data_IF_022699552497
#
_entry.id   IF_022699552497
#
_cell.length_a   1.000
_cell.length_b   1.000
_cell.length_c   1.000
_cell.angle_alpha   90.00
_cell.angle_beta   90.00
_cell.angle_gamma   90.00
#
_symmetry.space_group_name_H-M   'P 1'
#
loop_
_entity.id
_entity.type
_entity.pdbx_description
1 polymer ?
#
# COMPACT_ATOMS: atom_id res chain seq x y z
N UNK A 1 12.93 17.22 -33.42
CA UNK A 1 13.75 16.61 -31.97
C UNK A 1 14.47 17.89 -31.56
N UNK A 2 14.00 17.86 -29.71
CA UNK A 2 14.84 19.08 -29.47
C UNK A 2 16.48 19.37 -29.07
N UNK A 3 17.07 20.54 -29.11
CA UNK A 3 18.50 19.97 -29.46
C UNK A 3 19.17 20.03 -27.71
N UNK A 4 19.95 19.33 -27.26
CA UNK A 4 20.20 18.86 -25.95
C UNK A 4 20.20 20.46 -25.46
N UNK A 5 21.08 21.58 -26.13
CA UNK A 5 20.87 22.48 -24.98
C UNK A 5 19.28 23.08 -24.86
N UNK A 6 18.44 23.31 -25.88
CA UNK A 6 16.88 23.63 -25.36
C UNK A 6 16.56 22.28 -24.41
N UNK A 7 16.60 21.39 -24.26
CA UNK A 7 16.33 20.34 -23.33
C UNK A 7 17.03 21.06 -22.20
N UNK A 8 18.09 21.40 -21.87
CA UNK A 8 18.54 22.12 -20.89
C UNK A 8 17.76 23.10 -20.07
N UNK A 9 17.25 24.32 -21.56
CA UNK A 9 16.71 25.47 -21.15
C UNK A 9 15.01 25.08 -20.67
N UNK A 10 14.78 23.99 -21.21
CA UNK A 10 13.25 23.95 -20.67
C UNK A 10 12.95 23.28 -20.00
N UNK A 11 14.30 22.23 -19.05
CA UNK A 11 14.14 21.94 -17.61
C UNK A 11 14.68 23.52 -16.48
N UNK A 12 15.32 24.09 -17.18
CA UNK A 12 15.37 24.97 -16.31
C UNK A 12 14.48 25.94 -16.08
N UNK A 13 13.61 26.48 -17.08
CA UNK A 13 12.45 27.17 -17.20
C UNK A 13 11.53 26.29 -15.93
N UNK A 14 11.30 24.82 -16.54
CA UNK A 14 10.36 24.33 -15.62
C UNK A 14 10.63 23.96 -14.44
N UNK A 15 11.95 24.19 -13.60
CA UNK A 15 11.96 23.89 -12.52
C UNK A 15 11.82 25.72 -11.76
N UNK A 16 11.83 26.53 -12.75
CA UNK A 16 11.46 27.75 -12.24
C UNK A 16 10.18 28.24 -11.90
N UNK A 17 9.16 27.08 -12.33
CA UNK A 17 7.72 27.22 -12.32
C UNK A 17 7.21 26.64 -11.60
N UNK A 18 6.68 27.60 -10.18
CA UNK A 18 5.63 27.09 -8.83
C UNK A 18 4.92 26.85 -9.32
N UNK A 19 4.37 25.55 -10.13
CA UNK A 19 3.08 24.63 -10.16
C UNK A 19 2.34 24.58 -9.29
N UNK A 20 2.45 24.86 -7.83
CA UNK A 20 1.86 25.16 -6.58
C UNK A 20 1.54 26.15 -6.20
N UNK A 21 1.76 27.01 -6.45
CA UNK A 21 1.31 28.64 -6.59
C UNK A 21 -0.08 28.81 -7.05
N UNK A 22 -1.03 29.03 -5.90
CA UNK A 22 -2.41 29.37 -6.32
C UNK A 22 -2.80 30.37 -7.13
N UNK A 23 -1.85 30.90 -7.98
CA UNK A 23 -1.72 32.24 -9.01
C UNK A 23 -1.33 31.41 -10.42
N UNK A 24 -1.19 29.97 -10.24
CA UNK A 24 -0.65 29.28 -11.45
C UNK A 24 -1.89 29.59 -12.65
N UNK A 25 -1.15 29.69 -13.84
CA UNK A 25 -2.50 29.52 -15.00
C UNK A 25 -1.58 29.07 -15.94
N UNK A 26 -2.01 27.92 -16.60
CA UNK A 26 -1.70 26.88 -17.74
C UNK A 26 -1.71 28.50 -19.04
N UNK A 27 -2.48 29.45 -18.98
CA UNK A 27 -2.15 30.35 -20.19
C UNK A 27 -0.83 31.18 -20.04
N UNK A 28 -0.07 31.01 -18.83
CA UNK A 28 1.15 31.43 -18.41
C UNK A 28 2.13 30.91 -18.66
N UNK A 29 1.83 29.02 -19.18
CA UNK A 29 2.68 28.43 -19.41
C UNK A 29 2.74 28.83 -20.77
N UNK A 30 1.29 29.05 -21.48
CA UNK A 30 1.45 29.20 -22.81
C UNK A 30 2.23 30.26 -23.40
N UNK A 31 2.14 31.32 -22.92
CA UNK A 31 3.01 32.54 -23.01
C UNK A 31 4.55 32.24 -22.89
N UNK A 32 4.58 30.95 -21.93
CA UNK A 32 6.56 31.04 -21.40
C UNK A 32 6.89 30.14 -22.67
N UNK A 33 5.70 29.44 -23.23
CA UNK A 33 6.15 28.06 -23.94
C UNK A 33 6.33 29.02 -25.55
N UNK A 34 5.34 30.35 -25.77
CA UNK A 34 5.79 31.10 -26.81
C UNK A 34 7.19 31.74 -27.07
N UNK A 35 7.74 32.49 -25.96
CA UNK A 35 8.92 33.31 -25.81
C UNK A 35 9.77 31.84 -25.49
N UNK A 36 10.05 30.95 -25.16
CA UNK A 36 10.92 29.99 -25.59
C UNK A 36 10.98 29.28 -27.06
N UNK A 37 10.04 29.37 -27.42
CA UNK A 37 9.91 29.03 -28.92
C UNK A 37 10.32 29.76 -30.24
N UNK A 38 9.86 31.06 -30.11
CA UNK A 38 10.31 31.81 -30.64
C UNK A 38 12.21 32.60 -30.61
N UNK A 39 12.71 32.41 -29.31
CA UNK A 39 13.79 32.63 -29.33
C UNK A 39 14.71 31.34 -29.61
N UNK A 40 14.37 30.18 -29.80
CA UNK A 40 14.87 28.71 -30.47
C UNK A 40 14.45 28.54 -31.40
N UNK A 41 13.92 28.89 -32.61
CA UNK A 41 13.14 28.60 -33.25
C UNK A 41 12.42 27.31 -33.31
N UNK A 42 11.92 27.33 -32.34
CA UNK A 42 11.37 26.06 -32.08
C UNK A 42 9.72 25.85 -32.26
N UNK A 43 8.85 24.78 -32.51
CA UNK A 43 7.73 24.91 -32.61
C UNK A 43 7.14 24.92 -31.38
N UNK A 44 6.07 26.28 -30.98
CA UNK A 44 5.48 26.40 -29.87
C UNK A 44 4.88 24.94 -29.29
N UNK A 45 4.21 24.78 -30.25
CA UNK A 45 3.28 23.40 -29.62
C UNK A 45 4.15 22.56 -29.11
N UNK A 46 5.05 22.18 -30.02
CA UNK A 46 5.57 21.00 -28.82
C UNK A 46 6.68 21.44 -27.39
N UNK A 47 6.87 22.63 -27.93
CA UNK A 47 7.77 23.32 -26.26
C UNK A 47 6.27 23.42 -25.17
N UNK A 48 4.98 23.81 -25.47
CA UNK A 48 3.91 23.74 -24.49
C UNK A 48 3.71 22.44 -24.10
N UNK A 49 3.46 21.53 -24.75
CA UNK A 49 3.19 20.04 -24.63
C UNK A 49 4.36 19.09 -23.95
N UNK A 50 5.39 20.22 -23.90
CA UNK A 50 6.42 19.25 -22.69
C UNK A 50 6.24 20.18 -21.74
N UNK A 51 6.21 21.45 -21.66
CA UNK A 51 6.15 21.93 -20.12
C UNK A 51 4.36 21.68 -19.74
N UNK A 52 3.67 21.73 -20.42
CA UNK A 52 2.13 20.65 -20.02
C UNK A 52 2.23 19.38 -19.25
N UNK A 53 2.98 18.53 -19.74
CA UNK A 53 3.58 17.02 -19.71
C UNK A 53 4.04 17.57 -17.97
N UNK A 54 4.88 18.54 -17.87
CA UNK A 54 5.95 18.39 -16.46
C UNK A 54 4.81 18.78 -15.26
N UNK A 55 3.77 19.92 -15.99
CA UNK A 55 3.08 20.23 -14.82
C UNK A 55 2.26 19.48 -14.22
N UNK A 56 1.79 18.53 -15.43
CA UNK A 56 0.52 17.43 -15.14
C UNK A 56 1.13 16.24 -14.15
N UNK A 57 2.69 16.33 -14.56
CA UNK A 57 3.49 14.78 -13.62
C UNK A 57 3.76 15.28 -12.50
N UNK A 58 3.92 17.00 -12.05
CA UNK A 58 4.66 17.60 -10.80
C UNK A 58 3.49 17.73 -9.77
N UNK A 59 1.44 18.02 -10.43
CA UNK A 59 0.50 18.07 -9.76
C UNK A 59 0.20 16.56 -9.29
N UNK A 60 0.39 15.84 -9.90
CA UNK A 60 0.12 14.35 -9.83
C UNK A 60 0.93 13.61 -8.80
N UNK A 61 2.64 13.74 -9.00
CA UNK A 61 3.23 13.27 -8.08
C UNK A 61 3.04 14.23 -6.36
N UNK A 62 3.13 14.90 -6.54
CA UNK A 62 2.88 16.16 -5.08
C UNK A 62 1.67 15.05 -4.23
N UNK A 63 0.13 15.38 -5.15
CA UNK A 63 -0.41 14.08 -4.58
C UNK A 63 -0.49 13.03 -3.99
N UNK A 64 0.29 12.29 -4.86
CA UNK A 64 0.47 11.14 -4.41
C UNK A 64 1.52 10.47 -3.21
N UNK A 65 2.53 11.91 -3.32
CA UNK A 65 3.35 11.49 -1.91
C UNK A 65 2.86 12.02 -0.81
N UNK A 66 1.68 13.64 -0.96
CA UNK A 66 1.25 13.95 0.58
C UNK A 66 0.59 13.25 0.63
N UNK A 67 -0.39 12.40 0.87
CA UNK A 67 -1.69 11.68 0.49
C UNK A 67 -1.03 11.03 1.94
N UNK A 68 -2.28 11.36 3.03
CA UNK A 68 -1.45 10.36 4.33
C UNK A 68 -2.47 8.59 3.80
N UNK A 69 -1.40 7.84 3.66
CA UNK A 69 -2.06 6.26 3.83
C UNK A 69 -1.38 6.02 5.04
N UNK A 70 -1.77 4.19 5.19
CA UNK A 70 -1.25 3.62 6.53
C UNK A 70 -0.62 2.32 6.16
N UNK A 71 -1.10 2.15 4.77
CA UNK A 71 -0.26 0.88 4.41
C UNK A 71 1.62 0.49 4.68
N UNK A 72 2.26 1.93 4.65
CA UNK A 72 3.68 1.76 4.64
C UNK A 72 4.23 1.17 6.22
N UNK A 73 3.29 1.87 6.81
CA UNK A 73 3.49 1.15 8.40
C UNK A 73 3.05 -0.72 8.44
N UNK A 74 2.92 -1.55 7.73
CA UNK A 74 2.52 -2.68 7.50
C UNK A 74 3.30 -3.65 6.63
N UNK A 75 3.84 -2.86 5.29
CA UNK A 75 5.54 -3.46 4.62
C UNK A 75 6.17 -3.23 4.59
N UNK A 76 7.47 -3.94 4.65
CA UNK A 76 8.60 -3.79 3.68
C UNK A 76 8.97 -3.48 2.67
N UNK A 77 9.17 -2.19 2.44
CA UNK A 77 9.43 -1.88 0.85
C UNK A 77 10.30 -2.81 0.23
N UNK A 78 10.45 -3.01 -1.08
CA UNK A 78 11.74 -3.76 -1.76
C UNK A 78 11.52 -3.64 -3.08
N UNK A 79 12.85 -3.23 -3.39
CA UNK A 79 12.77 -3.18 -5.17
C UNK A 79 12.91 -4.26 -5.53
N UNK A 80 11.75 -4.34 -6.78
CA UNK A 80 12.75 -5.24 -8.36
C UNK A 80 13.18 -4.88 -9.58
N UNK A 81 13.89 -5.78 -9.62
CA UNK A 81 14.49 -5.35 -11.04
C UNK A 81 13.61 -6.51 -12.37
N UNK A 82 12.83 -7.70 -11.97
CA UNK A 82 12.61 -8.73 -12.96
C UNK A 82 10.87 -8.47 -12.89
N UNK A 83 10.57 -9.70 -13.41
CA UNK A 83 8.85 -9.84 -13.67
C UNK A 83 8.29 -10.18 -12.67
N UNK A 84 9.26 -11.34 -11.91
CA UNK A 84 8.75 -11.59 -10.44
C UNK A 84 10.47 -12.15 -10.03
N UNK A 85 9.95 -11.87 -7.98
CA UNK A 85 11.20 -12.43 -7.10
C UNK A 85 10.52 -13.53 -6.09
N UNK A 86 11.55 -14.16 -6.29
CA UNK A 86 11.61 -15.26 -5.20
C UNK A 86 12.34 -15.28 -4.36
N UNK A 87 11.40 -15.05 -3.11
CA UNK A 87 11.66 -15.20 -1.17
C UNK A 87 12.00 -16.52 -0.97
N UNK A 88 13.23 -16.45 -0.54
CA UNK A 88 13.74 -17.62 0.19
C UNK A 88 13.76 -17.65 1.37
N UNK A 89 13.64 -18.61 2.75
CA UNK A 89 14.24 -18.74 3.81
C UNK A 89 13.91 -20.07 4.13
N UNK A 90 14.97 -20.32 5.57
CA UNK A 90 15.14 -21.64 5.96
C UNK A 90 14.24 -20.79 7.25
N UNK A 91 13.44 -22.02 8.42
CA UNK A 91 13.40 -22.41 9.32
C UNK A 91 13.82 -22.34 10.09
N UNK A 92 13.91 -22.22 11.53
CA UNK A 92 15.00 -22.63 12.24
C UNK A 92 15.42 -24.24 12.45
N UNK A 93 16.20 -24.55 12.87
CA UNK A 93 17.18 -25.99 12.82
C UNK A 93 15.90 -26.40 14.07
N UNK A 94 16.11 -27.96 14.45
CA UNK A 94 15.42 -28.48 15.66
C UNK A 94 16.06 -27.73 16.88
N UNK A 95 15.50 -27.79 17.82
CA UNK A 95 16.48 -27.52 19.36
C UNK A 95 17.98 -28.63 19.42
N UNK A 96 18.91 -28.53 19.95
CA UNK A 96 19.73 -28.87 20.52
C UNK A 96 19.14 -29.95 21.15
N UNK A 97 19.41 -31.27 21.36
CA UNK A 97 19.56 -32.04 22.83
C UNK A 97 20.35 -32.64 23.32
N UNK A 98 20.56 -32.96 24.48
CA UNK A 98 21.59 -33.47 25.50
C UNK A 98 21.90 -34.92 24.42
N UNK A 99 23.42 -34.72 24.82
CA UNK A 99 23.89 -35.94 24.41
C UNK A 99 24.34 -36.62 25.30
N UNK A 100 24.74 -37.71 25.47
CA UNK A 100 25.37 -38.27 26.67
C UNK A 100 26.77 -38.62 26.23
N UNK A 101 27.93 -39.29 26.98
CA UNK A 101 29.25 -39.45 26.84
C UNK A 101 29.31 -40.61 25.94
N UNK A 102 29.46 -40.41 23.85
CA UNK A 102 29.77 -41.20 23.24
C UNK A 102 28.98 -41.75 22.49
N UNK A 103 27.23 -40.65 22.32
CA UNK A 103 26.14 -40.43 21.73
C UNK A 103 26.44 -39.71 20.14
N UNK A 104 26.33 -39.98 19.19
CA UNK A 104 26.23 -39.39 17.81
C UNK A 104 25.35 -38.18 18.00
N UNK A 105 25.84 -37.20 18.01
CA UNK A 105 24.99 -35.47 17.44
C UNK A 105 24.36 -35.85 16.67
N UNK A 106 22.98 -35.52 16.80
CA UNK A 106 21.71 -35.53 16.09
C UNK A 106 21.89 -34.75 14.95
N UNK A 107 21.33 -35.23 13.97
CA UNK A 107 21.55 -33.95 12.45
C UNK A 107 20.50 -33.37 12.19
N UNK A 108 20.70 -32.11 12.18
CA UNK A 108 19.46 -30.67 12.78
C UNK A 108 18.68 -30.84 11.04
N UNK A 109 17.55 -31.52 10.69
CA UNK A 109 17.13 -31.12 9.56
C UNK A 109 16.38 -29.26 9.11
N UNK A 110 16.57 -29.15 8.03
CA UNK A 110 16.20 -27.60 7.88
C UNK A 110 14.87 -27.94 6.90
N UNK A 111 13.58 -26.97 7.25
CA UNK A 111 13.17 -26.62 6.16
C UNK A 111 12.92 -25.44 5.47
N UNK A 112 12.96 -25.16 4.03
CA UNK A 112 13.04 -23.88 3.28
C UNK A 112 11.62 -23.45 3.43
N UNK A 113 11.19 -22.66 2.85
CA UNK A 113 10.26 -22.00 2.64
C UNK A 113 10.64 -21.29 1.03
N UNK A 114 9.66 -20.93 -0.03
CA UNK A 114 10.18 -20.60 -1.33
C UNK A 114 8.82 -19.87 -1.59
N UNK A 115 8.67 -18.59 -2.15
CA UNK A 115 7.52 -17.95 -2.56
C UNK A 115 7.97 -16.54 -3.81
N UNK A 116 6.84 -17.14 -4.60
CA UNK A 116 7.73 -16.14 -5.53
C UNK A 116 6.24 -14.91 -5.86
N UNK A 117 6.33 -13.81 -6.27
CA UNK A 117 6.14 -13.11 -6.09
C UNK A 117 6.07 -12.20 -7.60
N UNK A 118 4.89 -12.06 -8.38
CA UNK A 118 5.00 -11.32 -9.27
C UNK A 118 4.69 -9.67 -9.45
N UNK A 119 5.03 -8.62 -10.25
CA UNK A 119 4.80 -7.43 -10.70
C UNK A 119 3.62 -7.46 -11.35
N UNK A 120 2.86 -7.08 -11.01
CA UNK A 120 1.95 -6.69 -12.34
C UNK A 120 1.80 -4.94 -12.54
N UNK A 121 0.94 -4.84 -13.74
CA UNK A 121 1.18 -3.55 -14.09
C UNK A 121 0.02 -2.85 -13.95
N UNK A 122 0.04 -1.54 -13.34
CA UNK A 122 -1.64 -0.85 -12.84
C UNK A 122 -1.50 0.75 -14.05
N UNK A 123 -2.20 0.82 -14.55
CA UNK A 123 -2.32 1.69 -15.44
C UNK A 123 -3.56 2.73 -15.64
N UNK A 124 -4.01 4.02 -16.14
CA UNK A 124 -4.88 4.77 -15.96
C UNK A 124 -4.71 5.65 -17.45
N UNK A 125 -5.76 6.11 -17.95
CA UNK A 125 -5.35 7.04 -19.34
C UNK A 125 -6.64 8.00 -18.66
N UNK A 126 -6.22 9.56 -18.82
CA UNK A 126 -6.59 10.77 -18.74
C UNK A 126 -6.81 11.25 -20.13
N UNK A 127 -7.37 11.98 -20.83
CA UNK A 127 -7.95 13.00 -21.84
C UNK A 127 -8.24 14.53 -21.72
N UNK A 128 -7.56 14.97 -21.95
CA UNK A 128 -8.13 16.57 -21.88
C UNK A 128 -7.93 17.02 -23.34
N UNK A 129 -9.62 18.04 -23.52
CA UNK A 129 -9.50 18.77 -24.69
C UNK A 129 -8.76 19.96 -24.63
N UNK A 130 -8.63 20.40 -25.93
CA UNK A 130 -7.37 21.32 -26.26
C UNK A 130 -8.30 22.78 -26.17
N UNK A 131 -9.52 22.90 -26.14
CA UNK A 131 -10.26 24.26 -25.67
C UNK A 131 -10.71 24.11 -24.16
N UNK A 132 -10.17 23.00 -23.47
CA UNK A 132 -9.98 23.11 -21.68
C UNK A 132 -8.91 23.92 -21.46
N UNK A 133 -7.42 23.31 -22.15
CA UNK A 133 -6.36 24.57 -21.87
C UNK A 133 -6.57 25.79 -22.19
N UNK A 134 -6.93 26.13 -23.28
CA UNK A 134 -7.30 27.36 -23.62
C UNK A 134 -8.29 28.72 -22.87
N UNK A 135 -9.32 27.85 -22.34
CA UNK A 135 -10.21 28.22 -21.58
C UNK A 135 -10.67 27.93 -19.86
N UNK A 136 -9.04 27.25 -19.54
CA UNK A 136 -9.50 26.76 -18.59
C UNK A 136 -9.30 27.92 -17.31
N UNK A 137 -10.25 28.87 -16.76
CA UNK A 137 -10.75 29.40 -16.01
C UNK A 137 -10.68 29.00 -14.18
N UNK A 138 -11.23 28.17 -14.20
CA UNK A 138 -10.98 26.97 -12.73
C UNK A 138 -10.38 26.87 -12.36
N UNK A 139 -8.98 25.69 -13.11
CA UNK A 139 -8.27 25.20 -12.58
C UNK A 139 -8.39 23.88 -12.42
N UNK A 140 -9.78 23.39 -13.49
CA UNK A 140 -9.96 22.27 -13.59
C UNK A 140 -8.97 20.86 -14.28
N UNK A 141 -7.62 21.48 -14.81
CA UNK A 141 -6.61 20.62 -15.09
C UNK A 141 -5.93 20.17 -14.51
N UNK A 142 -5.45 20.98 -13.15
CA UNK A 142 -4.65 21.32 -12.18
C UNK A 142 -5.39 19.88 -11.09
N UNK A 143 -6.97 20.22 -10.79
CA UNK A 143 -7.91 19.63 -10.02
C UNK A 143 -7.85 17.78 -10.59
N UNK A 144 -7.53 17.55 -12.02
CA UNK A 144 -7.80 16.49 -12.82
C UNK A 144 -6.20 16.23 -12.62
N UNK A 145 -5.34 16.78 -12.35
CA UNK A 145 -4.00 16.25 -12.41
C UNK A 145 -3.94 15.49 -10.98
N UNK A 146 -4.05 15.78 -10.45
CA UNK A 146 -4.13 16.01 -8.82
C UNK A 146 -5.19 14.69 -8.42
N UNK A 147 -5.79 14.41 -9.03
CA UNK A 147 -6.93 13.53 -8.44
C UNK A 147 -6.44 12.13 -9.33
N UNK A 148 -5.25 12.49 -10.44
CA UNK A 148 -5.03 10.81 -11.09
C UNK A 148 -3.96 10.83 -9.69
N UNK A 149 -3.03 11.26 -9.38
CA UNK A 149 -1.91 11.04 -8.33
C UNK A 149 -2.60 10.70 -7.12
N UNK A 150 -3.67 11.17 -6.55
CA UNK A 150 -4.37 10.47 -5.41
C UNK A 150 -5.34 9.22 -5.93
N UNK A 151 -5.57 9.20 -6.84
CA UNK A 151 -6.27 7.56 -7.37
C UNK A 151 -5.42 6.73 -7.47
N UNK A 152 -4.18 6.97 -7.80
CA UNK A 152 -3.01 5.70 -7.35
C UNK A 152 -2.42 5.61 -6.40
N UNK A 153 -2.39 6.71 -5.35
CA UNK A 153 -2.23 6.34 -3.99
C UNK A 153 -3.73 6.01 -3.05
N UNK A 154 -5.01 5.68 -3.47
CA UNK A 154 -5.87 5.33 -3.02
C UNK A 154 -5.83 3.91 -2.93
N UNK A 155 -5.85 3.54 -4.67
CA UNK A 155 -5.52 2.05 -4.71
C UNK A 155 -4.59 1.13 -4.60
N UNK A 156 -3.34 1.90 -4.47
CA UNK A 156 -2.09 1.31 -3.82
C UNK A 156 -2.84 1.08 -1.94
N UNK A 157 -3.38 1.85 -1.06
CA UNK A 157 -3.70 1.71 0.14
C UNK A 157 -5.35 0.30 0.01
N UNK A 158 -5.97 0.35 -0.76
CA UNK A 158 -7.06 -0.31 -0.88
C UNK A 158 -6.73 -1.64 -1.19
N UNK A 159 -6.06 -1.70 -2.27
CA UNK A 159 -5.23 -3.41 -2.71
C UNK A 159 -4.15 -4.13 -1.47
N UNK A 160 -3.16 -3.22 -1.60
CA UNK A 160 -2.51 -3.58 0.11
C UNK A 160 -3.10 -3.95 1.35
N UNK A 161 -4.30 -3.15 2.08
CA UNK A 161 -4.58 -3.70 3.18
C UNK A 161 -5.42 -4.68 2.82
N UNK A 162 -5.96 -4.72 1.28
CA UNK A 162 -7.05 -5.92 1.02
C UNK A 162 -6.63 -7.34 0.84
N UNK A 163 -4.74 -7.34 0.58
CA UNK A 163 -3.96 -8.60 0.24
C UNK A 163 -3.46 -8.74 1.82
N UNK A 164 -3.25 -7.36 2.38
CA UNK A 164 -2.96 -7.49 3.73
C UNK A 164 -3.72 -8.55 4.81
N UNK A 165 -4.96 -8.54 4.76
CA UNK A 165 -6.02 -9.44 5.27
C UNK A 165 -6.55 -10.85 4.81
N UNK A 166 -5.72 -10.61 3.75
CA UNK A 166 -5.98 -12.09 2.87
C UNK A 166 -7.40 -11.92 2.15
N UNK A 167 -8.12 -11.02 2.12
CA UNK A 167 -9.33 -10.68 1.38
C UNK A 167 -9.51 -10.77 0.32
N UNK A 168 -10.50 -11.53 -0.74
CA UNK A 168 -10.99 -11.35 -2.28
C UNK A 168 -12.28 -10.14 -1.89
N UNK A 169 -12.15 -9.47 -2.53
CA UNK A 169 -13.27 -8.79 -2.57
C UNK A 169 -13.02 -7.70 -3.44
N UNK A 170 -13.83 -6.55 -3.57
CA UNK A 170 -14.07 -5.18 -4.48
C UNK A 170 -14.29 -4.44 -4.06
N UNK A 171 -13.69 -3.45 -3.88
CA UNK A 171 -13.82 -1.69 -3.03
C UNK A 171 -13.40 -0.62 -4.06
N UNK A 172 -14.17 0.39 -3.87
CA UNK A 172 -14.22 1.42 -5.00
C UNK A 172 -14.21 1.05 -6.78
N UNK A 173 -14.33 0.03 -6.55
CA UNK A 173 -13.96 -0.41 -8.64
C UNK A 173 -13.11 -1.47 -8.71
N UNK A 174 -11.79 -1.05 -7.51
CA UNK A 174 -10.51 -2.35 -7.15
C UNK A 174 -11.21 -3.21 -6.80
N UNK A 175 -10.56 -4.47 -7.43
CA UNK A 175 -10.94 -5.98 -7.76
C UNK A 175 -9.23 -6.43 -6.85
N UNK A 176 -9.86 -7.10 -5.89
CA UNK A 176 -8.24 -7.75 -5.11
C UNK A 176 -8.58 -9.29 -5.23
N UNK A 177 -7.80 -9.74 -5.94
CA UNK A 177 -7.48 -11.03 -6.02
C UNK A 177 -7.52 -11.87 -4.80
N UNK A 178 -7.69 -13.41 -4.41
CA UNK A 178 -7.27 -14.29 -3.27
C UNK A 178 -5.52 -14.22 -2.96
N UNK A 179 -5.25 -13.93 -2.00
CA UNK A 179 -4.35 -13.51 -1.33
C UNK A 179 -3.84 -15.28 -0.89
N UNK A 180 -3.10 -15.92 -1.88
CA UNK A 180 -3.14 -17.53 -1.11
C UNK A 180 -1.78 -17.64 -0.60
N UNK A 181 -1.37 -18.67 0.53
CA UNK A 181 -0.40 -18.75 0.91
C UNK A 181 -0.18 -19.70 0.60
N UNK A 182 1.22 -20.36 0.05
CA UNK A 182 1.89 -22.33 -0.35
C UNK A 182 2.76 -22.14 0.61
N UNK A 183 2.64 -22.65 1.39
CA UNK A 183 3.25 -23.51 2.40
C UNK A 183 3.22 -24.95 2.78
N UNK A 184 4.46 -25.17 3.51
CA UNK A 184 4.69 -26.90 3.61
C UNK A 184 3.57 -27.44 4.18
N UNK A 185 2.55 -26.91 4.35
CA UNK A 185 1.04 -27.65 4.57
C UNK A 185 0.28 -27.76 3.66
N UNK A 186 0.62 -26.89 1.88
CA UNK A 186 -0.23 -27.42 1.33
C UNK A 186 -0.69 -25.64 1.00
N UNK A 187 -1.11 -25.28 -0.53
CA UNK A 187 -1.71 -24.60 -0.82
C UNK A 187 -2.90 -23.73 0.06
N UNK A 188 -2.88 -22.75 0.54
CA UNK A 188 -4.30 -21.87 1.41
C UNK A 188 -4.30 -20.69 1.38
N UNK A 189 -5.69 -20.34 2.33
CA UNK A 189 -5.85 -19.08 2.51
C UNK A 189 -4.34 -18.58 3.44
N UNK A 190 -4.28 -17.29 3.76
CA UNK A 190 -3.34 -16.41 4.04
C UNK A 190 -3.29 -16.57 6.08
N UNK A 191 -4.39 -16.67 6.61
CA UNK A 191 -5.31 -16.56 7.74
C UNK A 191 -6.04 -18.09 7.55
N UNK A 192 -5.58 -18.87 8.58
CA UNK A 192 -5.97 -20.43 8.52
C UNK A 192 -6.12 -20.82 10.37
N UNK A 193 -6.57 -21.53 10.56
CA UNK A 193 -6.62 -22.06 11.99
C UNK A 193 -5.50 -23.36 11.87
N UNK A 194 -4.56 -24.00 10.12
CA UNK A 194 -3.61 -24.62 10.41
C UNK A 194 -2.59 -24.03 10.75
N UNK A 195 -2.49 -22.70 10.44
CA UNK A 195 -1.47 -21.78 10.59
C UNK A 195 -1.65 -21.52 12.44
N UNK A 196 -2.40 -21.48 12.57
CA UNK A 196 -3.00 -20.49 14.18
C UNK A 196 -2.72 -19.29 13.92
N UNK A 197 -2.78 -18.14 13.04
CA UNK A 197 -3.08 -17.34 12.55
C UNK A 197 -4.72 -16.46 12.81
N UNK A 198 -5.59 -17.53 12.96
CA UNK A 198 -6.59 -16.67 13.06
C UNK A 198 -7.33 -17.80 14.19
N UNK A 199 -8.43 -16.97 14.88
CA UNK A 199 -9.44 -18.14 15.45
C UNK A 199 -10.62 -19.17 14.85
N UNK A 200 -10.95 -19.51 15.67
CA UNK A 200 -11.58 -20.82 14.99
C UNK A 200 -13.00 -19.97 14.41
N UNK A 201 -13.61 -19.04 15.17
CA UNK A 201 -14.91 -18.15 15.16
C UNK A 201 -14.31 -16.90 15.36
N UNK A 202 -14.87 -16.08 14.23
CA UNK A 202 -14.16 -15.01 13.97
C UNK A 202 -15.35 -14.05 15.43
N UNK A 203 -14.48 -12.99 15.74
CA UNK A 203 -15.61 -11.99 17.05
C UNK A 203 -15.09 -10.62 16.82
N UNK A 204 -15.80 -9.86 17.18
CA UNK A 204 -15.71 -8.57 17.43
C UNK A 204 -14.77 -7.95 17.99
N UNK A 205 -14.43 -6.74 18.32
CA UNK A 205 -13.60 -6.23 18.93
C UNK A 205 -13.63 -6.05 20.10
N UNK A 206 -12.82 -6.84 21.40
CA UNK A 206 -13.34 -6.58 22.63
C UNK A 206 -12.01 -6.58 23.60
N UNK A 207 -12.32 -6.82 24.74
CA UNK A 207 -10.79 -6.63 25.95
C UNK A 207 -10.70 -8.13 25.59
N UNK A 208 -11.67 -9.16 25.84
CA UNK A 208 -11.43 -10.69 25.72
C UNK A 208 -11.17 -11.17 24.50
N UNK A 209 -11.77 -10.97 23.42
CA UNK A 209 -11.32 -11.23 21.97
C UNK A 209 -9.96 -10.69 21.85
N UNK A 210 -9.37 -9.49 22.12
CA UNK A 210 -8.05 -9.07 21.68
C UNK A 210 -6.93 -10.10 22.73
N UNK A 211 -7.34 -10.35 24.33
CA UNK A 211 -6.21 -10.56 25.31
C UNK A 211 -6.32 -12.07 24.18
N UNK A 212 -7.16 -13.26 24.19
CA UNK A 212 -7.09 -14.09 23.62
C UNK A 212 -6.15 -14.11 22.26
N UNK A 213 -6.75 -12.98 21.46
CA UNK A 213 -5.88 -13.20 20.22
C UNK A 213 -4.26 -12.72 20.36
N UNK A 214 -4.16 -12.13 21.34
CA UNK A 214 -2.62 -12.09 21.80
C UNK A 214 -1.79 -13.42 22.20
N UNK A 215 -2.74 -13.93 23.46
CA UNK A 215 -2.30 -15.39 23.43
C UNK A 215 -2.34 -15.86 22.53
N UNK A 216 -2.84 -15.99 21.38
CA UNK A 216 -2.83 -16.88 20.38
C UNK A 216 -1.64 -16.59 19.18
N UNK A 217 -1.96 -15.99 18.99
CA UNK A 217 -0.42 -15.05 18.23
C UNK A 217 0.71 -15.57 18.90
N UNK A 218 1.28 -15.27 20.38
CA UNK A 218 2.54 -15.62 20.62
C UNK A 218 2.47 -17.07 20.78
N UNK A 219 1.35 -17.83 20.57
CA UNK A 219 1.61 -19.75 20.62
C UNK A 219 2.23 -20.15 19.02
N UNK A 220 1.67 -19.45 18.14
CA UNK A 220 1.86 -19.77 16.74
C UNK A 220 3.36 -20.15 16.69
N UNK A 221 3.19 -21.64 16.19
CA UNK A 221 4.60 -22.34 15.97
C UNK A 221 4.91 -22.66 14.48
N UNK A 222 6.29 -22.70 13.83
CA UNK A 222 6.46 -23.10 12.60
C UNK A 222 6.70 -23.98 11.86
N UNK A 223 6.84 -24.50 11.05
CA UNK A 223 6.58 -25.60 10.15
C UNK A 223 7.42 -26.92 11.21
N UNK A 224 8.52 -26.49 11.86
CA UNK A 224 9.25 -27.38 12.51
C UNK A 224 9.14 -27.59 13.75
N UNK A 225 7.37 -27.12 13.96
CA UNK A 225 7.03 -27.25 15.74
C UNK A 225 7.48 -26.10 16.44
N UNK A 226 8.27 -25.35 16.38
CA UNK A 226 9.05 -23.96 17.14
C UNK A 226 8.24 -23.34 16.89
N UNK A 227 8.06 -22.64 18.43
CA UNK A 227 7.38 -21.39 18.85
C UNK A 227 8.16 -20.27 18.03
N UNK A 228 7.18 -19.66 17.77
CA UNK A 228 7.42 -18.29 16.48
C UNK A 228 7.49 -16.74 17.91
N UNK A 229 8.56 -16.54 18.16
CA UNK A 229 9.01 -15.91 18.87
C UNK A 229 8.24 -14.44 18.59
N UNK A 230 7.33 -14.09 18.70
CA UNK A 230 6.95 -12.37 18.50
C UNK A 230 5.79 -12.22 19.22
N UNK A 231 5.90 -10.82 19.39
CA UNK A 231 5.05 -9.90 20.40
C UNK A 231 4.46 -8.91 19.40
N UNK A 232 3.13 -9.05 18.92
CA UNK A 232 2.27 -8.12 18.22
C UNK A 232 2.25 -6.91 18.87
N UNK A 233 2.40 -6.11 18.10
CA UNK A 233 2.75 -4.65 18.91
C UNK A 233 1.72 -3.42 17.80
N UNK A 234 2.05 -4.08 16.63
CA UNK A 234 0.02 -3.21 15.53
C UNK A 234 -1.04 -3.67 15.79
N UNK A 235 -2.22 -2.98 15.75
CA UNK A 235 -3.59 -3.18 16.32
C UNK A 235 -4.42 -2.20 14.76
N UNK A 236 -4.42 -3.12 13.25
CA UNK A 236 -5.41 -2.80 12.86
C UNK A 236 -7.03 -2.43 12.67
N UNK A 237 -7.80 -1.67 12.86
CA UNK A 237 -9.23 -1.57 12.90
C UNK A 237 -9.94 -1.08 12.04
N UNK A 238 -11.08 -1.21 11.80
CA UNK A 238 -12.01 -0.52 10.88
C UNK A 238 -12.15 0.67 11.61
N UNK A 239 -13.53 1.78 11.01
CA UNK A 239 -13.71 2.96 12.00
C UNK A 239 -14.63 2.95 12.81
N UNK A 240 -15.44 1.63 12.13
CA UNK A 240 -16.72 1.42 13.76
C UNK A 240 -15.70 0.84 14.98
N UNK A 241 -14.50 0.45 14.83
CA UNK A 241 -14.42 0.19 15.99
C UNK A 241 -13.05 1.12 16.53
N UNK A 242 -12.90 2.15 16.14
CA UNK A 242 -11.68 3.21 16.70
C UNK A 242 -11.57 3.74 17.65
N UNK A 243 -13.32 3.77 18.30
CA UNK A 243 -13.16 4.18 19.67
C UNK A 243 -13.06 3.47 20.51
N UNK A 244 -13.75 1.99 20.21
CA UNK A 244 -13.08 1.35 21.17
C UNK A 244 -11.63 0.34 20.91
N UNK A 245 -11.22 0.70 20.11
CA UNK A 245 -9.65 0.41 19.96
C UNK A 245 -8.79 1.25 21.18
N UNK A 246 -9.25 2.32 20.69
CA UNK A 246 -8.94 3.76 21.46
C UNK A 246 -8.97 3.49 23.23
N UNK A 247 -10.21 3.36 23.44
CA UNK A 247 -10.66 3.37 25.22
C UNK A 247 -10.01 1.99 25.57
N UNK A 248 -9.52 0.69 24.45
CA UNK A 248 -8.94 -0.33 25.50
C UNK A 248 -7.41 0.08 25.45
N UNK A 249 -6.83 0.72 24.59
CA UNK A 249 -5.56 1.44 24.42
C UNK A 249 -5.26 2.33 25.07
N UNK A 250 -5.83 3.40 25.70
CA UNK A 250 -5.83 4.72 26.83
C UNK A 250 -6.52 4.53 27.85
N UNK A 251 -7.12 3.57 28.28
CA UNK A 251 -7.99 3.58 29.85
C UNK A 251 -6.74 3.14 30.48
N UNK A 252 -6.50 3.61 31.70
CA UNK A 252 -5.85 2.66 32.69
C UNK A 252 -6.67 1.74 33.53
N UNK A 253 -8.13 1.64 33.25
CA UNK A 253 -8.95 1.04 34.21
C UNK A 253 -10.00 0.57 33.10
N UNK A 254 -9.98 -1.20 33.15
CA UNK A 254 -11.12 -2.12 32.21
C UNK A 254 -12.52 -1.06 31.90
N UNK A 255 -12.38 -1.22 30.55
CA UNK A 255 -13.79 0.01 30.13
C UNK A 255 -14.91 -1.11 30.27
N UNK A 256 -16.05 -0.32 31.03
CA UNK A 256 -17.06 -1.19 31.45
C UNK A 256 -17.95 -1.66 30.48
N UNK A 257 -17.99 -2.99 30.46
CA UNK A 257 -18.72 -3.75 30.04
C UNK A 257 -20.21 -3.17 29.74
N UNK A 258 -20.98 -4.00 28.85
CA UNK A 258 -22.45 -3.74 28.96
C UNK A 258 -23.49 -4.09 30.00
N UNK A 259 -22.61 -4.75 30.59
CA UNK A 259 -23.57 -5.17 32.51
C UNK A 259 -23.29 -4.71 32.86
N UNK A 260 -22.56 -3.59 33.16
CA UNK A 260 -23.01 -2.10 34.25
C UNK A 260 -21.75 -2.39 35.51
N UNK A 261 -21.42 -3.47 35.28
CA UNK A 261 -20.68 -3.42 36.42
C UNK A 261 -19.05 -2.72 36.73
N UNK A 262 -18.67 -1.77 37.19
CA UNK A 262 -17.57 -1.06 37.22
C UNK A 262 -16.54 -1.97 38.18
N UNK A 263 -15.33 -2.86 37.55
CA UNK A 263 -14.30 -3.44 37.93
C UNK A 263 -12.97 -2.84 38.94
N UNK A 264 -13.15 -1.37 38.64
CA UNK A 264 -11.52 -0.84 39.18
C UNK A 264 -10.51 -1.96 38.64
N UNK A 265 -10.42 -2.53 37.76
CA UNK A 265 -9.67 -3.89 37.50
C UNK A 265 -8.51 -2.43 36.09
N UNK A 266 -7.30 -2.99 37.30
CA UNK A 266 -6.55 -2.49 35.48
C UNK A 266 -6.32 -3.14 34.68
N UNK A 267 -6.38 -2.32 33.73
CA UNK A 267 -6.49 -2.62 32.38
C UNK A 267 -5.22 -3.33 31.36
N UNK A 268 -4.70 -4.73 31.23
CA UNK A 268 -3.40 -5.34 31.09
C UNK A 268 -3.16 -4.44 29.31
N UNK A 269 -4.11 -3.93 28.94
CA UNK A 269 -3.63 -3.54 27.41
C UNK A 269 -3.45 -2.59 27.20
N UNK A 270 -3.56 -1.44 28.31
CA UNK A 270 -3.23 -0.43 27.80
C UNK A 270 -1.41 -0.27 27.78
N UNK A 271 -1.70 0.55 26.49
CA UNK A 271 -0.18 1.15 25.42
C UNK A 271 0.43 0.26 24.83
N UNK A 272 -0.31 -1.08 24.61
CA UNK A 272 0.51 -2.47 24.40
C UNK A 272 0.20 -2.45 22.90
N UNK A 273 -0.80 -1.76 22.20
CA UNK A 273 -0.75 -1.84 20.63
C UNK A 273 -0.83 -0.25 20.10
N UNK A 274 0.26 0.37 19.07
CA UNK A 274 -0.31 1.23 18.40
C UNK A 274 -1.49 0.90 16.93
N UNK A 275 -2.64 1.97 17.44
CA UNK A 275 -3.75 1.58 16.81
C UNK A 275 -3.54 2.51 15.21
N UNK A 276 -3.84 1.64 14.29
CA UNK A 276 -4.32 1.97 13.08
C UNK A 276 -5.72 1.98 12.46
N UNK A 277 -6.24 2.66 11.83
CA UNK A 277 -7.32 2.99 11.68
C UNK A 277 -7.65 3.28 9.91
N UNK A 278 -8.20 2.41 8.95
CA UNK A 278 -8.55 3.33 7.36
C UNK A 278 -10.08 2.26 7.70
N UNK A 279 -10.53 3.38 6.67
CA UNK A 279 -12.00 3.45 6.07
C UNK A 279 -11.85 2.28 4.94
N UNK A 280 -10.62 1.72 4.18
CA UNK A 280 -10.66 1.13 3.19
C UNK A 280 -10.39 -0.53 3.70
N UNK A 281 -11.02 -1.04 5.34
CA UNK A 281 -11.04 -2.48 5.88
C UNK A 281 -12.31 -2.72 5.78
N UNK A 282 -12.63 -4.02 5.65
CA UNK A 282 -14.37 -4.35 5.97
C UNK A 282 -14.85 -3.65 7.60
N UNK A 283 -16.10 -3.77 7.57
CA UNK A 283 -16.19 -3.22 8.70
C UNK A 283 -16.10 -4.20 9.40
N UNK A 284 -16.32 -3.54 10.96
CA UNK A 284 -15.49 -4.41 11.99
C UNK A 284 -13.96 -5.33 11.81
N UNK A 285 -13.77 -5.14 10.84
CA UNK A 285 -12.13 -6.08 10.94
C UNK A 285 -11.64 -5.68 11.58
N UNK A 286 -10.66 -6.30 12.01
CA UNK A 286 -10.02 -6.22 12.98
C UNK A 286 -8.63 -7.04 12.85
N UNK A 287 -6.86 -7.04 12.99
CA UNK A 287 -5.78 -7.77 12.79
C UNK A 287 -4.83 -7.25 13.36
N UNK A 288 -4.03 -7.92 14.50
CA UNK A 288 -3.07 -7.75 15.50
C UNK A 288 -1.55 -7.97 14.39
N UNK A 289 -0.33 -7.55 15.20
CA UNK A 289 0.33 -8.06 14.59
C UNK A 289 2.35 -7.48 14.37
N UNK A 290 3.21 -7.58 14.02
CA UNK A 290 3.64 -7.06 13.33
C UNK A 290 3.59 -7.48 11.56
N UNK A 291 3.33 -7.20 11.00
CA UNK A 291 2.78 -7.53 9.26
C UNK A 291 4.65 -6.88 8.94
N UNK A 292 4.81 -6.00 8.95
CA UNK A 292 6.19 -5.53 8.37
C UNK A 292 7.19 -6.98 8.27
N UNK A 293 7.24 -7.83 9.25
CA UNK A 293 8.20 -8.52 9.12
C UNK A 293 7.99 -10.13 8.08
N UNK A 294 6.77 -10.17 7.64
CA UNK A 294 6.17 -10.91 6.77
C UNK A 294 5.78 -10.52 5.51
N UNK A 295 5.12 -9.19 5.45
CA UNK A 295 4.28 -8.79 4.26
C UNK A 295 5.11 -7.85 3.49
N UNK A 296 5.41 -8.25 2.03
CA UNK A 296 6.62 -7.51 1.49
C UNK A 296 5.39 -6.52 0.39
N UNK A 297 6.09 -5.16 0.04
CA UNK A 297 5.70 -4.65 -0.96
C UNK A 297 7.07 -4.28 -2.20
N UNK A 298 6.48 -5.10 -2.65
CA UNK A 298 7.74 -5.17 -4.26
C UNK A 298 7.56 -4.03 -5.16
N UNK A 299 8.51 -3.03 -5.24
CA UNK A 299 8.27 -1.73 -6.07
C UNK A 299 9.32 -2.37 -7.14
N UNK A 300 9.04 -2.20 -8.51
CA UNK A 300 9.43 -2.59 -9.68
C UNK A 300 9.58 -1.02 -10.32
N UNK A 301 8.48 -0.52 -11.00
CA UNK A 301 8.40 1.15 -11.38
C UNK A 301 7.28 1.61 -10.82
N UNK A 302 8.12 3.08 -10.58
CA UNK A 302 7.24 3.92 -9.78
C UNK A 302 6.18 4.52 -10.34
N UNK A 303 5.55 5.74 -10.20
CA UNK A 303 4.28 6.20 -10.84
C UNK A 303 4.84 6.85 -11.86
N UNK A 304 4.82 6.83 -13.75
CA UNK A 304 5.25 7.23 -14.54
C UNK A 304 3.96 7.64 -15.24
N UNK A 305 4.18 9.09 -15.35
CA UNK A 305 3.03 9.93 -16.64
C UNK A 305 4.03 10.23 -17.89
N UNK A 306 3.08 9.59 -18.84
CA UNK A 306 3.51 10.15 -20.06
C UNK A 306 2.66 10.30 -20.93
N UNK A 307 2.58 11.62 -21.78
CA UNK A 307 1.88 12.11 -22.75
C UNK A 307 2.06 11.55 -24.03
N UNK A 308 1.06 11.44 -24.69
CA UNK A 308 0.62 11.09 -26.01
C UNK A 308 1.33 12.16 -26.89
N UNK A 309 2.43 11.64 -28.35
CA UNK A 309 2.43 12.83 -28.85
C UNK A 309 1.28 13.64 -29.87
N UNK A 310 1.22 14.67 -29.62
CA UNK A 310 -0.22 15.34 -30.38
C UNK A 310 -0.03 15.62 -31.40
N UNK A 311 1.03 14.70 -32.45
CA UNK A 311 1.10 14.73 -33.37
C UNK A 311 0.65 13.66 -33.90
N UNK A 312 0.44 12.23 -33.42
CA UNK A 312 -0.13 11.13 -33.84
C UNK A 312 -1.17 10.66 -32.74
N UNK A 313 -1.53 9.77 -33.50
CA UNK A 313 -2.75 8.68 -33.02
C UNK A 313 -4.18 9.41 -32.55
N UNK A 314 -4.95 9.70 -31.20
CA UNK A 314 -6.00 9.96 -31.27
C UNK A 314 -6.20 10.99 -31.10
N UNK A 315 -4.73 11.36 -29.98
CA UNK A 315 -4.46 12.99 -29.90
C UNK A 315 -4.90 14.01 -31.17
N UNK A 316 -3.93 13.72 -32.11
CA UNK A 316 -4.10 14.05 -33.88
C UNK A 316 -5.67 14.26 -34.32
N UNK A 317 -6.46 13.10 -33.78
CA UNK A 317 -7.82 12.73 -34.84
C UNK A 317 -8.72 13.95 -33.96
N UNK A 318 -8.86 13.79 -32.72
CA UNK A 318 -9.57 14.59 -31.14
C UNK A 318 -9.33 15.51 -31.01
N UNK A 319 -8.37 16.53 -31.45
CA UNK A 319 -7.38 17.29 -30.88
C UNK A 319 -7.41 17.52 -29.22
N UNK A 320 -6.89 15.96 -28.27
CA UNK A 320 -6.69 15.82 -27.36
C UNK A 320 -5.46 15.56 -26.72
N UNK A 321 -5.42 15.52 -25.64
CA UNK A 321 -4.17 15.97 -25.04
C UNK A 321 -4.53 14.64 -23.98
N UNK A 322 -3.72 13.37 -24.33
CA UNK A 322 -3.68 12.35 -24.00
C UNK A 322 -2.30 11.66 -22.55
N UNK A 323 -2.78 11.26 -21.32
CA UNK A 323 -2.09 11.22 -20.39
C UNK A 323 -2.17 10.15 -20.42
N UNK A 324 -1.10 9.20 -20.29
CA UNK A 324 -1.26 8.02 -19.34
C UNK A 324 0.07 7.52 -17.97
N UNK A 325 -0.62 7.77 -17.33
CA UNK A 325 0.06 6.70 -15.85
C UNK A 325 -0.08 5.60 -15.77
N UNK A 326 1.52 5.02 -15.50
CA UNK A 326 1.47 3.31 -15.01
C UNK A 326 2.04 3.21 -13.92
N UNK A 327 2.49 2.30 -13.41
CA UNK A 327 2.95 1.60 -11.91
C UNK A 327 3.28 -0.08 -12.13
N UNK A 328 4.33 -0.21 -11.33
CA UNK A 328 4.32 -1.49 -11.74
C UNK A 328 4.74 -2.27 -10.25
N UNK A 329 4.32 -2.78 -9.59
CA UNK A 329 4.46 -3.48 -8.10
C UNK A 329 3.72 -4.38 -7.70
N UNK A 330 3.76 -5.09 -6.28
CA UNK A 330 3.03 -6.08 -5.82
C UNK A 330 3.33 -6.15 -4.55
N UNK A 331 1.92 -6.80 -3.79
CA UNK A 331 2.23 -7.04 -2.19
C UNK A 331 1.76 -8.36 -1.78
N UNK A 332 2.10 -8.77 -1.22
CA UNK A 332 2.05 -10.39 -0.61
C UNK A 332 2.89 -10.83 0.77
N UNK A 333 2.04 -12.04 0.88
CA UNK A 333 3.07 -12.44 2.19
C UNK A 333 4.22 -13.67 2.20
N UNK A 334 5.09 -13.12 2.42
CA UNK A 334 6.44 -13.93 2.44
C UNK A 334 5.53 -15.16 3.49
N UNK A 335 5.81 -14.89 4.98
CA UNK A 335 5.05 -15.23 6.09
C UNK A 335 4.16 -14.54 6.58
N UNK A 336 2.96 -14.86 7.04
CA UNK A 336 1.77 -14.27 7.81
C UNK A 336 1.75 -14.69 8.99
N UNK A 337 2.54 -15.42 9.49
CA UNK A 337 2.44 -16.02 11.05
C UNK A 337 3.15 -15.05 11.82
N UNK A 338 3.42 -13.64 11.15
CA UNK A 338 3.50 -12.39 11.86
C UNK A 338 2.33 -11.54 12.21
N UNK A 339 1.01 -12.05 11.73
CA UNK A 339 0.01 -11.17 12.16
C UNK A 339 -0.82 -12.09 12.66
N UNK A 340 -2.11 -11.77 13.22
CA UNK A 340 -3.34 -12.65 13.77
C UNK A 340 -4.52 -11.75 12.96
N UNK A 341 -5.31 -12.44 12.42
CA UNK A 341 -6.45 -11.92 12.12
C UNK A 341 -7.85 -12.44 13.05
N UNK A 342 -8.07 -11.23 13.83
CA UNK A 342 -9.74 -11.43 14.50
C UNK A 342 -10.61 -11.71 14.18
N UNK A 343 -10.90 -10.36 12.80
CA UNK A 343 -12.02 -10.55 12.33
C UNK A 343 -11.68 -10.32 10.76
N UNK A 344 -12.70 -11.00 9.78
CA UNK A 344 -12.45 -10.50 8.24
C UNK A 344 -13.33 -9.60 7.83
N UNK A 345 -14.16 -9.51 9.08
CA UNK A 345 -15.49 -8.04 8.38
C UNK A 345 -16.86 -9.40 8.77
N UNK A 346 -16.26 -10.23 8.96
CA UNK A 346 -17.76 -11.08 8.44
C UNK A 346 -19.10 -11.42 9.74
N UNK A 347 -18.84 -11.00 10.90
CA UNK A 347 -19.11 -10.63 11.95
C UNK A 347 -19.05 -9.03 12.20
N UNK A 348 -20.52 -9.07 12.14
CA UNK A 348 -21.10 -7.48 12.39
C UNK A 348 -21.87 -7.14 13.53
N UNK A 349 -21.85 -7.55 14.26
CA UNK A 349 -22.52 -7.87 15.99
C UNK A 349 -21.62 -7.61 17.47
#
# INVERSE_FOLDING_TARGET
MFSQRMLGKLREVASRIDYLDPSFSFHRLREAAGRLGNFYEANIEATYGWLLRSAVQEFANVVFRDLPVIFPNFVTEVRSSRRSEIYGGLYRPTLPKQVDNGEKFQDSAFKGFEREILNYKYGQLITFERELFDDDQTGQIRSRSADLGEGFRIFQEIYVLSRLLGLTRTEEGVKVGPSTYTGTAGTGVVFSTLYGNRPAAYSVLSATSLESAHTNARRIVDPTGRKFLHVPTQLLVSPEDEFTALRLMNSTIMPITSTGTFSGQINPLYGRYTVFVSPFIPAKAWLIGDPKRGFVFQRRDNLEIVQEDPRSGNSFIMEVYAFRARERWEADWVEPRFAYLGNDGTVLT
#
